data_IF_153355992457
#
_entry.id   IF_153355992457
#
_cell.length_a   1.000
_cell.length_b   1.000
_cell.length_c   1.000
_cell.angle_alpha   90.00
_cell.angle_beta   90.00
_cell.angle_gamma   90.00
#
_symmetry.space_group_name_H-M   'P 1'
#
loop_
_entity.id
_entity.type
_entity.pdbx_description
1 polymer ?
#
# COMPACT_ATOMS: atom_id res chain seq x y z
N UNK A 1 0.35 -70.56 -36.20
CA UNK A 1 0.75 -69.41 -34.92
C UNK A 1 -0.23 -69.15 -33.67
N UNK A 2 -0.76 -69.84 -32.43
CA UNK A 2 -1.45 -68.86 -31.94
C UNK A 2 -0.79 -67.43 -31.44
N UNK A 3 -2.26 -66.26 -31.95
CA UNK A 3 -2.11 -64.70 -31.90
C UNK A 3 -2.05 -64.66 -30.23
N UNK A 4 -0.98 -64.40 -29.41
CA UNK A 4 -1.80 -63.72 -28.04
C UNK A 4 -1.64 -62.58 -27.94
N UNK A 5 -2.58 -62.33 -27.38
CA UNK A 5 -3.52 -60.79 -27.46
C UNK A 5 -3.25 -60.52 -26.01
N UNK A 6 -2.21 -59.21 -25.88
CA UNK A 6 -2.09 -58.85 -24.57
C UNK A 6 -3.18 -57.84 -24.17
N UNK A 7 -3.58 -57.23 -22.55
CA UNK A 7 -4.55 -56.59 -22.66
C UNK A 7 -4.24 -55.56 -21.63
N UNK A 8 -3.75 -54.32 -22.19
CA UNK A 8 -3.79 -52.66 -21.27
C UNK A 8 -4.32 -52.47 -20.44
N UNK A 9 -5.21 -52.63 -19.32
CA UNK A 9 -5.90 -52.39 -18.28
C UNK A 9 -5.74 -51.33 -17.76
N UNK A 10 -4.23 -50.59 -17.59
CA UNK A 10 -3.90 -49.82 -16.77
C UNK A 10 -2.68 -48.96 -17.34
N UNK A 11 -2.98 -47.46 -17.58
CA UNK A 11 -2.43 -46.38 -17.87
C UNK A 11 -2.03 -45.64 -16.92
N UNK A 12 -1.69 -45.55 -15.55
CA UNK A 12 -1.56 -44.82 -14.46
C UNK A 12 -0.06 -44.12 -14.77
N UNK A 13 0.52 -44.52 -14.88
CA UNK A 13 2.01 -44.26 -15.57
C UNK A 13 2.18 -42.98 -16.84
N UNK A 14 0.64 -43.16 -17.54
CA UNK A 14 1.20 -42.40 -18.58
C UNK A 14 2.32 -42.35 -19.72
N UNK A 15 2.18 -41.80 -20.44
CA UNK A 15 3.27 -41.16 -21.34
C UNK A 15 4.75 -41.63 -21.10
N UNK A 16 5.75 -42.33 -21.29
CA UNK A 16 6.57 -43.09 -20.73
C UNK A 16 7.87 -42.30 -21.87
N UNK A 17 9.00 -41.16 -21.22
CA UNK A 17 9.93 -41.12 -21.48
C UNK A 17 11.05 -42.30 -22.30
N UNK A 18 11.37 -41.31 -23.47
CA UNK A 18 12.30 -42.80 -24.51
C UNK A 18 13.54 -43.45 -24.19
N UNK A 19 13.57 -42.73 -22.77
CA UNK A 19 14.96 -43.33 -21.86
C UNK A 19 14.15 -44.31 -20.95
N UNK A 20 13.36 -44.63 -20.90
CA UNK A 20 12.75 -45.87 -20.19
C UNK A 20 12.40 -46.66 -20.99
N UNK A 21 12.63 -46.66 -22.60
CA UNK A 21 12.01 -47.89 -23.04
C UNK A 21 13.53 -49.08 -22.87
N UNK A 22 12.56 -50.04 -23.01
CA UNK A 22 12.97 -51.50 -22.11
C UNK A 22 13.07 -51.82 -21.14
N UNK A 23 13.22 -50.75 -19.87
CA UNK A 23 13.48 -50.84 -18.40
C UNK A 23 11.97 -51.80 -18.13
N UNK A 24 12.03 -52.84 -18.37
CA UNK A 24 10.96 -53.67 -17.72
C UNK A 24 11.18 -54.15 -16.35
N UNK A 25 12.20 -53.60 -15.29
CA UNK A 25 12.74 -53.77 -14.16
C UNK A 25 11.90 -53.03 -13.77
N UNK A 26 11.16 -51.47 -14.12
CA UNK A 26 10.26 -50.60 -13.22
C UNK A 26 9.26 -51.46 -13.37
N UNK A 27 8.05 -50.97 -11.74
CA UNK A 27 7.30 -51.82 -11.84
C UNK A 27 6.23 -50.39 -12.70
N UNK A 28 6.00 -49.35 -12.94
CA UNK A 28 5.37 -48.61 -13.77
C UNK A 28 5.19 -48.61 -14.87
N UNK A 29 6.27 -49.59 -15.58
CA UNK A 29 6.61 -49.82 -17.06
C UNK A 29 5.28 -50.42 -18.00
N UNK A 30 5.17 -51.30 -17.38
CA UNK A 30 3.76 -52.21 -18.00
C UNK A 30 2.34 -51.38 -17.75
N UNK A 31 2.45 -50.39 -17.18
CA UNK A 31 1.26 -49.31 -16.49
C UNK A 31 1.33 -47.35 -17.38
N UNK A 32 2.07 -47.86 -18.35
CA UNK A 32 2.34 -46.77 -19.24
C UNK A 32 2.23 -46.83 -20.63
N UNK A 33 2.61 -46.34 -21.74
CA UNK A 33 2.62 -46.31 -23.20
C UNK A 33 3.84 -45.46 -23.82
N UNK A 34 3.81 -45.77 -24.82
CA UNK A 34 4.98 -44.65 -25.27
C UNK A 34 4.35 -43.27 -26.03
N UNK A 35 2.92 -43.73 -26.39
CA UNK A 35 2.48 -42.31 -26.90
C UNK A 35 0.80 -42.36 -26.19
N UNK A 36 0.26 -41.19 -25.35
CA UNK A 36 -0.53 -40.91 -24.34
C UNK A 36 -1.32 -39.58 -25.15
N UNK A 37 -1.65 -39.23 -26.29
CA UNK A 37 -1.57 -37.75 -26.74
C UNK A 37 -3.17 -37.79 -26.58
N UNK A 38 -3.86 -36.66 -26.18
CA UNK A 38 -5.17 -36.34 -26.06
C UNK A 38 -5.77 -36.90 -25.42
N UNK A 39 -4.83 -37.59 -24.02
CA UNK A 39 -5.84 -38.29 -23.15
C UNK A 39 -5.76 -37.92 -21.95
N UNK A 40 -7.40 -38.54 -20.80
CA UNK A 40 -7.46 -38.00 -19.58
C UNK A 40 -7.14 -39.11 -19.44
N UNK A 41 -6.00 -39.56 -18.19
CA UNK A 41 -5.87 -40.74 -17.18
C UNK A 41 -6.64 -40.79 -16.11
N UNK A 42 -7.15 -41.88 -15.76
CA UNK A 42 -8.18 -42.04 -14.28
C UNK A 42 -7.34 -42.40 -13.47
N UNK A 43 -7.50 -42.77 -11.87
CA UNK A 43 -6.40 -42.94 -11.28
C UNK A 43 -6.84 -44.71 -11.07
N UNK A 44 -8.03 -45.22 -11.25
CA UNK A 44 -8.46 -46.34 -11.69
C UNK A 44 -7.68 -47.06 -12.71
N UNK A 45 -6.69 -46.38 -13.31
CA UNK A 45 -6.19 -47.33 -14.82
C UNK A 45 -6.77 -46.57 -16.21
N UNK A 46 -7.64 -46.60 -16.04
CA UNK A 46 -8.56 -46.22 -17.44
C UNK A 46 -7.89 -44.72 -17.93
N UNK A 47 -7.96 -44.78 -19.13
CA UNK A 47 -7.65 -43.53 -20.34
C UNK A 47 -8.82 -43.18 -20.95
N UNK A 48 -9.45 -41.94 -21.13
CA UNK A 48 -10.45 -41.09 -21.39
C UNK A 48 -9.89 -40.44 -22.73
N UNK A 49 -10.19 -39.88 -23.68
CA UNK A 49 -10.26 -39.34 -24.63
C UNK A 49 -10.48 -37.60 -24.11
N UNK A 50 -9.47 -37.07 -24.15
CA UNK A 50 -9.92 -35.50 -23.20
C UNK A 50 -11.14 -34.86 -24.37
N UNK A 51 -11.80 -34.18 -23.16
CA UNK A 51 -12.89 -33.93 -24.61
C UNK A 51 -12.65 -32.26 -25.29
N UNK A 52 -13.21 -32.23 -26.52
CA UNK A 52 -13.26 -31.06 -27.50
C UNK A 52 -13.31 -29.80 -26.38
N UNK A 53 -12.47 -28.65 -27.59
CA UNK A 53 -12.62 -27.13 -26.99
C UNK A 53 -13.94 -26.45 -27.32
N UNK A 54 -14.51 -25.75 -26.75
CA UNK A 54 -15.37 -24.86 -27.56
C UNK A 54 -14.87 -23.51 -27.82
N UNK A 55 -14.87 -22.58 -29.20
CA UNK A 55 -15.15 -21.41 -29.31
C UNK A 55 -15.52 -20.38 -28.52
N UNK A 56 -14.94 -19.52 -27.55
CA UNK A 56 -16.14 -18.89 -27.13
C UNK A 56 -16.40 -17.46 -27.78
N UNK A 57 -15.35 -16.73 -27.84
CA UNK A 57 -15.32 -15.44 -28.61
C UNK A 57 -13.88 -15.15 -28.83
N UNK A 58 -13.78 -14.40 -30.10
CA UNK A 58 -12.34 -13.58 -30.14
C UNK A 58 -11.73 -12.88 -29.54
N UNK A 59 -10.62 -12.54 -29.41
CA UNK A 59 -9.94 -11.56 -28.61
C UNK A 59 -10.15 -10.35 -29.09
N UNK A 60 -9.95 -8.71 -28.86
CA UNK A 60 -10.23 -7.95 -29.62
C UNK A 60 -9.27 -7.74 -30.53
N UNK A 61 -8.03 -8.06 -30.30
CA UNK A 61 -6.75 -7.93 -31.99
C UNK A 61 -6.10 -9.24 -31.23
N UNK A 62 -6.46 -9.95 -32.80
CA UNK A 62 -6.03 -11.26 -32.57
C UNK A 62 -4.72 -11.76 -32.71
N UNK A 63 -4.11 -10.68 -33.68
CA UNK A 63 -2.69 -10.79 -33.76
C UNK A 63 -1.79 -10.07 -32.33
N UNK A 64 -2.45 -9.86 -31.12
CA UNK A 64 -1.66 -9.62 -29.81
C UNK A 64 -1.97 -10.19 -28.54
N UNK A 65 -0.78 -10.83 -27.89
CA UNK A 65 -1.01 -11.66 -27.06
C UNK A 65 -1.70 -11.45 -25.62
N UNK A 66 -2.90 -12.07 -25.14
CA UNK A 66 -3.77 -11.88 -24.25
C UNK A 66 -3.14 -12.58 -23.03
N UNK A 67 -4.04 -11.88 -21.42
CA UNK A 67 -3.39 -13.26 -20.72
C UNK A 67 -5.04 -13.40 -20.04
N UNK A 68 -5.37 -14.55 -19.48
CA UNK A 68 -6.62 -14.66 -19.24
C UNK A 68 -6.51 -14.84 -17.52
N UNK A 69 -7.11 -14.25 -16.44
CA UNK A 69 -7.07 -13.87 -15.01
C UNK A 69 -8.51 -14.46 -14.43
N UNK A 70 -8.48 -15.41 -13.46
CA UNK A 70 -9.53 -15.99 -12.81
C UNK A 70 -10.17 -14.94 -12.05
N UNK A 71 -11.80 -14.73 -11.82
CA UNK A 71 -12.01 -13.99 -10.99
C UNK A 71 -13.25 -14.42 -10.20
N UNK A 72 -13.07 -15.49 -9.05
CA UNK A 72 -14.17 -15.76 -8.46
C UNK A 72 -14.59 -15.16 -7.36
N UNK A 73 -15.95 -14.96 -7.22
CA UNK A 73 -17.11 -14.30 -6.51
C UNK A 73 -17.33 -14.82 -5.53
N UNK A 74 -17.65 -16.66 -5.59
CA UNK A 74 -18.22 -17.19 -4.82
C UNK A 74 -18.11 -18.61 -5.65
N UNK A 75 -18.54 -20.00 -4.64
CA UNK A 75 -18.26 -20.87 -5.28
C UNK A 75 -19.26 -21.43 -6.80
N UNK A 76 -19.90 -20.84 -7.01
CA UNK A 76 -20.96 -20.59 -8.46
C UNK A 76 -21.02 -19.24 -9.26
N UNK A 77 -19.97 -18.61 -8.76
CA UNK A 77 -19.64 -17.55 -9.69
C UNK A 77 -18.50 -17.00 -9.77
N UNK A 78 -18.27 -17.57 -10.91
CA UNK A 78 -17.07 -17.60 -11.52
C UNK A 78 -16.46 -16.55 -12.73
N UNK A 79 -15.70 -15.60 -12.89
CA UNK A 79 -15.56 -15.14 -14.56
C UNK A 79 -14.02 -15.02 -14.77
N UNK A 80 -14.14 -15.30 -16.34
CA UNK A 80 -12.11 -14.99 -16.51
C UNK A 80 -12.56 -13.12 -17.22
N UNK A 81 -11.22 -12.86 -16.66
CA UNK A 81 -10.98 -11.71 -17.48
C UNK A 81 -9.62 -12.01 -18.03
N UNK A 82 -9.84 -10.91 -19.17
CA UNK A 82 -9.11 -11.24 -20.31
C UNK A 82 -8.68 -10.27 -21.05
N UNK A 83 -7.13 -9.85 -20.42
CA UNK A 83 -6.38 -8.97 -20.35
C UNK A 83 -5.92 -8.66 -21.98
N UNK A 84 -6.01 -7.70 -22.46
CA UNK A 84 -5.43 -7.37 -23.87
C UNK A 84 -4.70 -5.98 -23.93
N UNK A 85 -4.33 -5.42 -25.06
CA UNK A 85 -3.67 -4.25 -25.02
C UNK A 85 -4.52 -2.63 -25.09
N UNK A 86 -4.43 -2.66 -23.23
CA UNK A 86 -5.01 -1.62 -22.81
C UNK A 86 -6.27 -1.60 -22.51
N UNK A 87 -7.35 -2.96 -22.01
CA UNK A 87 -8.21 -3.48 -22.08
C UNK A 87 -8.07 -4.82 -20.94
N UNK A 88 -9.52 -4.91 -20.55
CA UNK A 88 -10.32 -6.08 -20.33
C UNK A 88 -11.16 -6.02 -20.41
N UNK A 89 -11.52 -7.61 -21.08
CA UNK A 89 -13.09 -8.18 -21.42
C UNK A 89 -13.43 -9.04 -20.27
N UNK A 90 -14.47 -9.35 -20.10
CA UNK A 90 -15.22 -10.65 -19.34
C UNK A 90 -16.10 -11.47 -20.19
N UNK A 91 -15.65 -12.53 -18.65
CA UNK A 91 -15.93 -13.75 -19.63
C UNK A 91 -17.03 -14.94 -18.33
N UNK A 92 -18.24 -15.20 -18.64
CA UNK A 92 -18.89 -15.95 -17.49
C UNK A 92 -19.52 -16.81 -18.39
N UNK A 93 -19.88 -18.16 -17.86
CA UNK A 93 -20.71 -19.47 -17.92
C UNK A 93 -19.94 -19.62 -19.48
N UNK A 94 -19.12 -19.86 -20.01
CA UNK A 94 -18.56 -20.07 -21.19
C UNK A 94 -19.10 -18.96 -22.42
N UNK A 95 -19.34 -17.63 -22.17
CA UNK A 95 -19.63 -16.89 -22.85
C UNK A 95 -19.01 -15.84 -22.48
N UNK A 96 -18.86 -14.79 -23.53
CA UNK A 96 -18.60 -13.03 -23.70
C UNK A 96 -19.64 -12.47 -22.96
N UNK A 97 -19.15 -11.95 -21.63
CA UNK A 97 -20.28 -10.64 -21.36
C UNK A 97 -20.57 -9.50 -22.00
N UNK A 98 -22.09 -9.20 -22.46
CA UNK A 98 -22.19 -8.20 -23.19
C UNK A 98 -23.57 -7.28 -22.25
N UNK A 99 -23.22 -5.86 -22.85
CA UNK A 99 -23.92 -5.00 -22.46
C UNK A 99 -24.40 -3.90 -23.61
N UNK A 100 -25.46 -3.29 -23.16
CA UNK A 100 -26.36 -2.07 -25.01
C UNK A 100 -27.04 -3.09 -25.41
N UNK A 101 -27.32 -2.31 -26.62
CA UNK A 101 -28.73 -2.70 -27.28
C UNK A 101 -28.00 -1.41 -28.93
N UNK A 102 -27.02 -2.14 -29.94
CA UNK A 102 -26.71 -3.31 -29.91
C UNK A 102 -25.91 -3.56 -28.56
N UNK A 103 -25.96 -5.25 -28.69
CA UNK A 103 -24.90 -5.75 -27.54
C UNK A 103 -23.60 -5.90 -27.65
N UNK A 104 -22.76 -5.18 -27.50
CA UNK A 104 -21.64 -5.12 -27.40
C UNK A 104 -20.65 -6.08 -26.44
N UNK A 105 -19.42 -6.03 -26.27
CA UNK A 105 -18.53 -6.79 -25.43
C UNK A 105 -18.28 -6.22 -23.76
N UNK A 106 -18.51 -5.95 -22.51
CA UNK A 106 -18.05 -5.83 -21.37
C UNK A 106 -16.96 -5.16 -21.61
N UNK A 107 -16.37 -3.95 -21.46
CA UNK A 107 -15.05 -4.02 -21.71
C UNK A 107 -14.04 -2.38 -20.70
N UNK A 108 -13.48 -2.75 -20.24
CA UNK A 108 -12.77 -1.85 -19.42
C UNK A 108 -11.01 -1.42 -19.90
N UNK A 109 -11.53 -0.26 -19.71
CA UNK A 109 -9.76 0.35 -21.03
C UNK A 109 -8.89 0.38 -19.38
N UNK A 110 -7.30 -0.55 -19.35
CA UNK A 110 -6.18 -0.04 -18.90
C UNK A 110 -5.58 0.55 -19.06
N UNK A 111 -4.14 0.83 -18.42
CA UNK A 111 -3.23 1.32 -19.11
C UNK A 111 -1.86 0.17 -19.00
N UNK A 112 -2.58 -0.85 -19.11
CA UNK A 112 -0.99 -2.17 -19.39
C UNK A 112 -1.31 -2.42 -21.09
N UNK A 113 -0.27 -2.01 -21.50
CA UNK A 113 0.44 -2.69 -22.91
C UNK A 113 0.39 -4.39 -23.00
N UNK A 114 0.43 -4.58 -24.05
CA UNK A 114 0.29 -6.07 -24.40
C UNK A 114 2.01 -6.44 -23.29
N UNK A 115 2.89 -5.51 -23.75
CA UNK A 115 4.54 -5.87 -23.13
C UNK A 115 4.19 -6.06 -21.87
N UNK A 116 2.89 -5.51 -21.08
CA UNK A 116 2.97 -5.23 -19.28
C UNK A 116 2.66 -6.68 -18.96
N UNK A 117 1.54 -7.38 -19.72
CA UNK A 117 0.76 -8.84 -19.20
C UNK A 117 1.60 -9.35 -18.71
N UNK A 118 2.38 -9.88 -18.53
CA UNK A 118 3.27 -11.10 -18.57
C UNK A 118 3.94 -10.40 -16.91
N UNK A 119 4.10 -9.19 -16.51
CA UNK A 119 4.76 -9.25 -15.09
C UNK A 119 3.01 -8.18 -14.39
N UNK A 120 1.95 -8.72 -14.65
CA UNK A 120 0.85 -8.44 -13.80
C UNK A 120 0.93 -9.59 -12.70
N UNK A 121 0.57 -8.77 -11.66
CA UNK A 121 0.36 -9.89 -10.20
C UNK A 121 -0.95 -9.65 -10.07
N UNK A 122 -1.66 -10.79 -9.58
CA UNK A 122 -2.97 -10.33 -8.99
C UNK A 122 -3.40 -11.35 -7.69
N UNK A 123 -3.93 -10.19 -6.74
CA UNK A 123 -4.43 -11.45 -5.41
C UNK A 123 -6.00 -10.54 -4.75
N UNK A 124 -6.70 -11.16 -4.85
CA UNK A 124 -8.18 -11.38 -4.64
C UNK A 124 -9.39 -11.26 -3.67
N UNK A 125 -9.80 -10.54 -3.18
CA UNK A 125 -10.71 -10.06 -1.50
C UNK A 125 -12.07 -10.33 -2.22
N UNK A 126 -13.03 -11.28 -2.34
CA UNK A 126 -14.39 -11.19 -2.71
C UNK A 126 -14.28 -10.48 -3.67
N UNK A 127 -15.00 -9.06 -3.95
CA UNK A 127 -15.02 -8.30 -5.44
C UNK A 127 -14.23 -7.29 -5.57
N UNK A 128 -13.28 -7.51 -5.28
CA UNK A 128 -12.22 -6.99 -5.19
C UNK A 128 -10.68 -7.64 -5.08
N UNK A 129 -10.18 -6.95 -6.81
CA UNK A 129 -8.80 -8.02 -7.04
C UNK A 129 -7.83 -6.72 -7.83
N UNK A 130 -6.95 -6.48 -6.53
CA UNK A 130 -5.29 -5.75 -6.21
C UNK A 130 -4.39 -6.27 -7.65
N UNK A 131 -3.76 -5.43 -8.07
CA UNK A 131 -3.20 -5.25 -9.54
C UNK A 131 -1.90 -4.67 -9.27
N UNK A 132 -0.69 -5.69 -9.46
CA UNK A 132 0.15 -5.12 -9.45
C UNK A 132 1.31 -5.17 -10.56
N UNK A 133 2.03 -4.20 -10.82
CA UNK A 133 2.96 -4.49 -11.75
C UNK A 133 4.37 -3.32 -11.57
N UNK A 134 5.53 -3.86 -11.62
CA UNK A 134 6.71 -3.19 -11.07
C UNK A 134 6.94 -1.62 -11.82
N UNK A 135 6.37 -1.57 -12.97
CA UNK A 135 6.52 0.46 -13.00
C UNK A 135 5.68 0.82 -13.24
N UNK A 136 4.08 0.35 -12.63
CA UNK A 136 3.44 1.03 -12.63
C UNK A 136 2.64 1.27 -11.24
N UNK A 137 1.43 1.81 -11.20
CA UNK A 137 0.77 1.96 -10.06
C UNK A 137 -0.04 0.84 -9.69
N UNK A 138 0.31 0.50 -8.17
CA UNK A 138 -1.01 -0.82 -7.88
C UNK A 138 -2.55 -0.01 -8.36
N UNK A 139 -3.19 -0.87 -8.75
CA UNK A 139 -4.75 -1.04 -8.64
C UNK A 139 -5.46 -1.87 -8.25
N UNK A 140 -6.39 -1.31 -7.80
CA UNK A 140 -7.66 -1.95 -7.62
C UNK A 140 -8.58 -2.54 -9.12
N UNK A 141 -9.12 -3.63 -9.08
CA UNK A 141 -10.37 -3.81 -10.35
C UNK A 141 -11.30 -4.36 -9.00
N UNK A 142 -12.72 -3.92 -9.30
CA UNK A 142 -13.64 -3.67 -8.20
C UNK A 142 -15.23 -3.99 -9.15
N UNK A 143 -16.20 -5.05 -8.79
CA UNK A 143 -17.15 -6.14 -9.85
C UNK A 143 -18.29 -5.32 -8.46
N UNK A 144 -19.19 -4.38 -9.30
CA UNK A 144 -20.65 -4.26 -8.81
C UNK A 144 -21.64 -5.34 -9.02
N UNK A 145 -21.55 -5.41 -10.66
CA UNK A 145 -22.29 -6.39 -11.32
C UNK A 145 -21.90 -7.17 -12.51
N UNK A 146 -22.40 -8.11 -12.92
CA UNK A 146 -22.10 -8.80 -13.96
C UNK A 146 -21.40 -7.67 -14.99
N UNK A 147 -22.25 -6.52 -15.12
CA UNK A 147 -21.64 -5.96 -16.39
C UNK A 147 -21.10 -4.39 -16.21
N UNK A 148 -20.93 -4.08 -14.67
CA UNK A 148 -20.18 -2.99 -14.41
C UNK A 148 -18.97 -3.68 -13.04
N UNK A 149 -17.94 -2.84 -14.06
CA UNK A 149 -16.21 -3.36 -13.48
C UNK A 149 -15.60 -1.85 -13.77
N UNK A 150 -14.81 -1.63 -12.35
CA UNK A 150 -14.00 -0.45 -12.84
C UNK A 150 -12.55 -0.94 -12.56
N UNK A 151 -11.24 -0.08 -13.16
CA UNK A 151 -10.04 -0.16 -12.13
C UNK A 151 -9.62 1.15 -11.98
N UNK A 152 -9.16 0.95 -10.65
CA UNK A 152 -8.57 2.65 -10.39
C UNK A 152 -7.68 2.52 -9.55
N UNK A 153 -6.47 3.47 -9.10
CA UNK A 153 -5.02 3.19 -8.66
C UNK A 153 -5.88 3.20 -7.17
N UNK A 154 -5.01 2.69 -6.49
CA UNK A 154 -5.18 2.46 -5.29
C UNK A 154 -4.82 3.91 -4.59
N UNK A 155 -5.79 4.40 -3.60
CA UNK A 155 -5.62 5.53 -2.44
C UNK A 155 -4.64 4.60 -1.20
N UNK A 156 -3.70 4.89 -1.05
CA UNK A 156 -2.91 4.13 0.04
C UNK A 156 -3.13 5.18 1.11
N UNK A 157 -4.07 5.35 2.14
CA UNK A 157 -4.00 6.12 3.48
C UNK A 157 -2.83 5.81 3.86
N UNK A 158 -2.01 6.83 4.44
CA UNK A 158 -0.99 6.42 5.69
C UNK A 158 0.08 5.90 5.18
N UNK A 159 0.60 5.36 4.12
CA UNK A 159 1.84 5.31 3.71
C UNK A 159 1.71 3.98 2.53
N UNK A 160 2.35 2.69 2.41
CA UNK A 160 3.82 2.72 2.93
C UNK A 160 4.68 3.71 2.89
N UNK A 161 5.34 3.74 3.61
CA UNK A 161 6.60 4.94 4.04
C UNK A 161 8.19 4.09 3.64
N UNK A 162 9.50 4.89 3.14
CA UNK A 162 10.44 4.96 3.48
C UNK A 162 11.10 4.48 4.82
N UNK A 163 12.44 4.53 5.04
CA UNK A 163 12.54 4.69 6.59
C UNK A 163 12.84 6.05 6.69
N UNK A 164 13.00 6.77 7.61
CA UNK A 164 12.69 8.14 7.72
C UNK A 164 13.86 8.46 7.54
N UNK A 165 14.79 10.20 6.99
CA UNK A 165 15.68 10.41 6.44
C UNK A 165 16.67 10.26 7.94
N UNK A 166 17.86 10.22 7.64
CA UNK A 166 18.95 10.08 8.73
C UNK A 166 20.08 11.35 8.14
N UNK A 167 19.76 11.67 7.15
CA UNK A 167 20.55 13.18 6.80
C UNK A 167 20.28 14.08 7.66
N UNK A 168 20.98 15.29 7.50
CA UNK A 168 21.35 16.74 7.62
C UNK A 168 20.19 17.37 6.63
N UNK A 169 19.10 16.85 5.96
CA UNK A 169 18.43 17.32 5.12
C UNK A 169 17.10 17.33 6.11
N UNK A 170 16.74 18.85 6.05
CA UNK A 170 15.13 19.11 6.79
C UNK A 170 14.13 19.15 5.17
N UNK A 171 12.90 19.01 5.82
CA UNK A 171 11.80 19.72 5.18
C UNK A 171 11.14 20.65 6.10
N UNK A 172 10.73 21.43 5.22
CA UNK A 172 9.56 22.75 5.84
C UNK A 172 8.68 22.87 5.22
N UNK A 173 7.11 22.64 5.92
CA UNK A 173 5.87 23.17 4.73
C UNK A 173 5.42 24.53 5.41
N UNK A 174 5.58 24.77 4.23
CA UNK A 174 4.72 26.25 4.18
C UNK A 174 3.12 26.44 5.01
N UNK A 175 2.53 25.73 4.69
CA UNK A 175 1.26 25.84 5.69
C UNK A 175 1.19 24.04 6.10
N UNK A 176 0.13 24.37 6.92
CA UNK A 176 -0.73 22.98 7.29
C UNK A 176 -1.62 22.09 7.17
N UNK A 177 -2.29 22.91 5.84
CA UNK A 177 -3.57 22.43 5.73
C UNK A 177 -3.67 22.45 4.07
N UNK A 178 -4.36 21.62 3.38
CA UNK A 178 -4.54 22.11 2.01
C UNK A 178 -3.37 21.82 0.93
N UNK A 179 -3.39 23.06 -0.17
CA UNK A 179 -2.32 22.87 -0.65
C UNK A 179 -1.30 23.32 -0.31
N UNK A 180 0.12 22.70 -0.23
CA UNK A 180 1.18 22.98 0.51
C UNK A 180 2.68 23.31 -0.32
N UNK A 181 3.62 24.26 -0.13
CA UNK A 181 4.82 24.34 -0.85
C UNK A 181 5.16 23.73 0.51
N UNK A 182 6.56 22.06 0.11
CA UNK A 182 7.69 22.12 0.77
C UNK A 182 8.43 22.34 0.59
N UNK A 183 9.50 22.81 1.62
CA UNK A 183 11.01 23.01 1.13
C UNK A 183 12.16 22.51 1.44
N UNK A 184 12.86 21.73 0.94
CA UNK A 184 13.81 21.43 1.47
C UNK A 184 15.54 22.01 1.96
N UNK A 185 15.80 21.64 2.95
CA UNK A 185 17.41 22.76 3.19
C UNK A 185 18.16 22.15 2.26
N UNK A 186 18.08 20.78 1.55
CA UNK A 186 19.31 20.46 0.62
C UNK A 186 18.85 19.49 -0.30
N UNK A 187 19.06 18.88 -1.47
CA UNK A 187 18.67 18.16 -2.19
C UNK A 187 19.52 16.35 -1.77
N UNK A 188 20.21 16.40 -1.30
CA UNK A 188 21.26 15.53 -0.61
C UNK A 188 20.71 14.52 0.04
N UNK A 189 19.98 14.45 0.74
CA UNK A 189 18.74 13.55 1.41
C UNK A 189 17.66 12.69 0.43
N UNK A 190 17.63 13.16 -0.50
CA UNK A 190 16.29 13.40 -1.41
C UNK A 190 17.03 12.34 -2.65
N UNK A 191 16.32 10.87 -2.51
CA UNK A 191 16.50 10.91 -3.78
C UNK A 191 18.01 10.05 -4.17
N UNK A 192 18.56 9.30 -3.41
CA UNK A 192 19.87 9.40 -3.25
C UNK A 192 20.73 10.16 -3.59
N UNK A 193 20.54 12.05 -3.13
CA UNK A 193 20.74 13.28 -3.53
C UNK A 193 20.84 14.01 -4.68
N UNK A 194 19.83 13.46 -6.03
CA UNK A 194 19.38 13.81 -6.93
C UNK A 194 18.35 15.23 -6.67
N UNK A 195 17.86 14.97 -5.41
CA UNK A 195 16.12 16.15 -5.37
C UNK A 195 15.30 15.15 -5.46
N UNK A 196 14.24 16.32 -5.61
CA UNK A 196 12.90 16.14 -5.78
C UNK A 196 12.43 15.89 -7.65
N UNK A 197 11.64 14.78 -7.94
CA UNK A 197 11.81 14.89 -9.15
C UNK A 197 10.26 14.37 -9.85
N UNK A 198 10.15 14.81 -11.09
CA UNK A 198 8.95 14.61 -11.74
C UNK A 198 8.42 12.97 -11.52
N UNK A 199 8.94 12.23 -11.44
CA UNK A 199 8.76 11.23 -10.68
C UNK A 199 8.61 11.09 -9.04
N UNK A 200 8.65 12.20 -8.22
CA UNK A 200 7.97 11.95 -6.95
C UNK A 200 6.43 12.67 -7.34
N UNK A 201 5.87 13.14 -8.44
CA UNK A 201 4.61 13.21 -8.30
C UNK A 201 3.48 12.22 -8.31
N UNK A 202 2.22 12.33 -6.89
CA UNK A 202 1.50 10.97 -6.76
C UNK A 202 2.52 10.35 -5.81
N UNK A 203 3.37 10.99 -5.24
CA UNK A 203 4.26 10.10 -3.58
C UNK A 203 3.76 10.93 -2.74
N UNK A 204 3.65 10.35 -1.73
CA UNK A 204 3.42 11.06 -0.47
C UNK A 204 4.78 11.19 0.73
N UNK A 205 4.47 12.33 1.44
CA UNK A 205 5.53 12.62 1.82
C UNK A 205 5.00 12.96 3.53
N UNK A 206 5.67 11.90 4.30
CA UNK A 206 5.12 12.39 5.81
C UNK A 206 6.50 13.52 6.59
N UNK A 207 5.82 14.15 6.99
CA UNK A 207 6.18 14.99 8.44
C UNK A 207 5.86 15.40 9.14
N UNK A 208 6.69 14.84 10.34
CA UNK A 208 6.05 14.83 11.91
C UNK A 208 4.57 14.22 12.04
N UNK A 209 3.80 14.69 11.95
CA UNK A 209 2.43 14.25 12.71
C UNK A 209 1.55 14.29 11.17
N UNK A 210 1.93 14.94 10.11
CA UNK A 210 0.90 14.33 9.06
C UNK A 210 1.70 13.85 7.49
N UNK A 211 0.94 14.03 6.69
CA UNK A 211 1.24 13.18 5.49
C UNK A 211 0.79 14.42 4.08
N UNK A 212 1.15 14.07 3.20
CA UNK A 212 0.99 14.97 2.12
C UNK A 212 1.23 14.06 0.92
N UNK A 213 0.64 14.35 -0.15
CA UNK A 213 0.71 13.92 -1.80
C UNK A 213 1.32 14.97 -2.70
N UNK A 214 2.42 14.16 -3.32
CA UNK A 214 3.03 15.51 -3.95
C UNK A 214 2.26 15.51 -5.43
N UNK A 215 1.65 16.92 -5.53
CA UNK A 215 1.01 17.28 -6.81
C UNK A 215 1.80 17.94 -8.02
N UNK A 216 3.06 18.51 -7.49
CA UNK A 216 3.99 19.50 -8.09
C UNK A 216 5.07 19.10 -8.32
N UNK A 217 6.17 19.35 -8.38
CA UNK A 217 7.86 19.97 -8.69
C UNK A 217 8.12 21.15 -9.17
N UNK A 218 8.50 21.76 -8.21
CA UNK A 218 9.00 23.33 -8.81
C UNK A 218 10.56 23.44 -8.63
N UNK A 219 11.26 22.15 -7.77
CA UNK A 219 12.66 22.32 -8.09
C UNK A 219 13.14 20.74 -7.51
N UNK A 220 14.37 20.68 -7.62
CA UNK A 220 15.04 19.30 -6.86
C UNK A 220 14.85 19.66 -5.43
N UNK A 221 14.74 21.15 -4.61
CA UNK A 221 14.47 21.14 -3.23
C UNK A 221 12.96 21.46 -2.93
N UNK A 222 12.33 21.52 -3.85
CA UNK A 222 10.95 22.24 -3.00
C UNK A 222 9.82 21.21 -4.71
N UNK A 223 8.55 21.08 -3.40
CA UNK A 223 7.29 20.58 -4.14
C UNK A 223 5.96 21.45 -3.86
N UNK A 224 5.16 20.87 -4.56
CA UNK A 224 3.86 21.19 -3.98
C UNK A 224 3.19 19.97 -3.49
N UNK A 225 2.20 19.93 -2.35
CA UNK A 225 1.87 18.59 -1.63
C UNK A 225 0.37 19.21 -1.37
N UNK A 226 -0.70 18.39 -1.65
CA UNK A 226 -1.97 18.20 -0.70
C UNK A 226 -1.86 17.40 0.24
N UNK A 227 -1.77 18.02 1.71
CA UNK A 227 -2.28 17.19 3.14
C UNK A 227 -3.38 16.20 2.89
N UNK A 228 -3.61 15.32 2.97
CA UNK A 228 -4.00 13.78 3.34
C UNK A 228 -4.37 13.96 4.81
N UNK A 229 -5.95 13.19 4.95
CA UNK A 229 -6.65 12.82 5.81
C UNK A 229 -5.76 12.37 6.59
N UNK A 230 -6.00 12.28 8.19
CA UNK A 230 -5.13 11.41 8.94
C UNK A 230 -5.48 10.91 9.84
N UNK A 231 -6.57 10.87 9.86
CA UNK A 231 -7.75 10.61 11.02
C UNK A 231 -7.54 10.99 12.26
N UNK A 232 -6.22 11.06 12.76
CA UNK A 232 -5.83 11.62 14.12
C UNK A 232 -5.65 13.52 14.08
N UNK A 233 -5.42 14.31 12.65
CA UNK A 233 -5.16 15.82 12.72
C UNK A 233 -5.92 16.43 11.77
N UNK A 234 -7.27 15.67 11.21
CA UNK A 234 -8.19 16.56 10.27
C UNK A 234 -7.74 17.44 9.05
N UNK A 235 -6.72 16.81 8.50
CA UNK A 235 -5.82 16.95 7.36
C UNK A 235 -4.90 18.47 7.68
N UNK A 236 -4.05 18.06 8.86
CA UNK A 236 -3.31 18.93 8.86
C UNK A 236 -1.57 18.01 9.18
N UNK A 237 -0.65 19.20 9.41
CA UNK A 237 0.72 18.74 9.19
C UNK A 237 0.88 18.71 10.34
N UNK A 238 0.66 19.57 11.12
CA UNK A 238 0.76 19.84 12.56
C UNK A 238 -0.08 20.08 13.77
N UNK A 239 -0.53 20.14 14.66
CA UNK A 239 -1.16 19.53 15.23
C UNK A 239 -2.14 21.09 16.09
N UNK A 240 -3.42 21.15 15.62
CA UNK A 240 -4.25 21.95 16.30
C UNK A 240 -5.15 21.86 16.87
N UNK A 241 -5.71 22.60 18.13
CA UNK A 241 -6.50 22.24 19.02
C UNK A 241 -7.11 23.62 19.98
N UNK A 242 -8.51 23.62 20.30
CA UNK A 242 -8.87 24.61 20.58
C UNK A 242 -10.14 24.50 21.44
N UNK A 243 -9.81 24.80 22.35
CA UNK A 243 -10.63 24.64 24.08
C UNK A 243 -11.26 25.59 24.85
N UNK A 244 -12.05 25.29 25.70
CA UNK A 244 -12.45 26.18 26.73
C UNK A 244 -12.25 25.69 27.77
N UNK A 245 -11.38 24.46 27.82
CA UNK A 245 -11.01 23.57 28.95
C UNK A 245 -9.59 23.60 29.67
N UNK A 246 -9.10 24.49 28.63
CA UNK A 246 -7.58 24.94 28.82
C UNK A 246 -6.78 25.93 29.56
N UNK A 247 -6.05 25.45 30.67
CA UNK A 247 -5.59 26.38 31.66
C UNK A 247 -4.12 26.52 31.83
N UNK A 248 -3.20 27.52 32.68
CA UNK A 248 -2.36 27.67 32.38
C UNK A 248 -1.74 27.75 33.88
N UNK A 249 -0.93 27.17 34.32
CA UNK A 249 -0.39 26.81 36.03
C UNK A 249 1.22 26.84 35.68
N UNK A 250 1.21 27.78 36.84
CA UNK A 250 2.85 28.54 36.81
C UNK A 250 4.05 27.65 37.70
N UNK A 251 4.68 26.99 37.07
CA UNK A 251 5.48 26.51 37.81
C UNK A 251 6.09 26.44 39.28
N UNK A 252 7.01 25.97 39.96
CA UNK A 252 8.28 26.71 40.80
C UNK A 252 10.00 26.99 40.65
N UNK A 253 9.59 28.01 40.35
CA UNK A 253 11.62 28.62 39.51
C UNK A 253 12.44 27.72 39.97
N UNK A 254 12.09 28.23 41.67
CA UNK A 254 13.32 27.32 42.28
C UNK A 254 13.81 25.38 42.15
N UNK A 255 12.89 24.80 41.51
CA UNK A 255 12.66 23.59 41.12
C UNK A 255 13.17 23.26 40.36
N UNK A 256 14.55 22.09 40.06
CA UNK A 256 15.29 21.71 38.95
C UNK A 256 14.29 20.40 38.48
N UNK A 257 13.04 19.81 39.10
CA UNK A 257 12.75 18.65 38.66
C UNK A 257 11.57 19.13 37.71
N UNK A 258 11.64 18.40 36.91
CA UNK A 258 10.13 18.54 35.30
C UNK A 258 9.06 18.73 35.61
N UNK A 259 8.81 18.35 36.90
CA UNK A 259 7.20 18.23 37.47
C UNK A 259 7.13 19.49 37.78
N UNK A 260 7.84 20.51 38.01
CA UNK A 260 7.82 21.59 39.11
C UNK A 260 8.02 22.47 37.62
N UNK A 261 7.98 22.23 36.20
CA UNK A 261 8.17 23.79 35.25
C UNK A 261 6.80 24.16 35.14
N UNK A 262 6.59 25.28 34.06
CA UNK A 262 4.88 25.73 33.64
C UNK A 262 4.42 24.67 32.49
N UNK A 263 3.33 24.87 32.66
CA UNK A 263 2.28 24.25 32.16
C UNK A 263 1.09 24.51 31.78
N UNK A 264 0.50 23.80 30.75
CA UNK A 264 -0.75 24.24 29.75
C UNK A 264 -1.70 22.65 29.97
N UNK A 265 -2.81 22.79 30.62
CA UNK A 265 -3.53 22.12 31.57
C UNK A 265 -4.80 21.60 31.00
N UNK A 266 -5.42 20.78 30.03
CA UNK A 266 -6.71 20.18 29.51
C UNK A 266 -7.17 19.28 30.34
N UNK A 267 -7.83 19.92 31.00
CA UNK A 267 -9.63 19.07 31.64
C UNK A 267 -9.95 18.27 31.01
N UNK A 268 -10.05 18.27 29.46
CA UNK A 268 -10.84 17.43 28.90
C UNK A 268 -9.89 16.29 28.38
N UNK A 269 -8.70 16.10 28.89
CA UNK A 269 -7.52 15.59 28.31
C UNK A 269 -7.48 15.07 26.79
N UNK A 270 -7.07 15.56 26.48
CA UNK A 270 -7.18 15.81 24.93
C UNK A 270 -5.90 15.88 24.55
N UNK A 271 -4.49 16.34 24.97
CA UNK A 271 -3.30 16.25 24.21
C UNK A 271 -3.00 15.11 23.24
N UNK A 272 -2.24 14.04 23.67
CA UNK A 272 -2.10 12.87 23.03
C UNK A 272 -2.92 12.45 22.44
N UNK A 273 -4.65 12.72 22.42
CA UNK A 273 -5.09 12.55 20.93
C UNK A 273 -5.16 13.51 20.07
N UNK A 274 -5.18 14.47 19.83
CA UNK A 274 -5.20 15.67 19.39
C UNK A 274 -3.53 15.88 18.93
N UNK A 275 -2.64 14.96 19.21
CA UNK A 275 -0.90 14.62 18.63
C UNK A 275 -0.23 15.69 19.22
N UNK A 276 -0.47 16.34 20.17
CA UNK A 276 1.09 16.90 20.48
C UNK A 276 1.92 15.83 21.22
N UNK A 277 3.33 16.17 21.11
CA UNK A 277 4.50 15.33 20.89
C UNK A 277 5.41 16.20 22.12
N UNK A 278 6.21 15.22 22.57
CA UNK A 278 7.21 15.87 23.79
C UNK A 278 8.46 16.29 22.47
N UNK A 279 9.23 17.70 23.03
CA UNK A 279 9.92 18.49 22.07
C UNK A 279 9.35 19.38 20.90
N UNK A 280 8.34 19.38 21.26
CA UNK A 280 7.13 20.22 20.25
C UNK A 280 7.36 21.62 20.27
N UNK A 281 7.68 22.85 19.84
CA UNK A 281 7.38 24.27 19.54
C UNK A 281 6.22 24.23 19.35
N UNK A 282 5.28 25.11 20.01
CA UNK A 282 3.90 25.14 20.18
C UNK A 282 3.62 27.09 19.79
N UNK A 283 2.48 27.24 19.70
CA UNK A 283 2.06 28.50 19.46
C UNK A 283 0.53 28.89 20.57
N UNK A 284 0.43 29.48 21.57
CA UNK A 284 -0.69 29.85 22.05
C UNK A 284 -1.35 31.10 21.53
N UNK A 285 -2.73 31.14 21.41
CA UNK A 285 -3.52 31.99 20.95
C UNK A 285 -5.04 32.20 21.76
N UNK A 286 -5.41 33.53 22.31
CA UNK A 286 -7.07 33.23 22.57
C UNK A 286 -6.92 33.28 24.15
N UNK A 287 -5.59 33.16 24.53
CA UNK A 287 -5.66 33.31 26.35
C UNK A 287 -6.04 34.93 26.54
N UNK A 288 -6.84 34.66 28.05
CA UNK A 288 -7.14 35.84 28.47
C UNK A 288 -6.17 36.64 29.18
N UNK A 289 -5.26 36.19 29.30
CA UNK A 289 -3.87 36.72 30.14
C UNK A 289 -2.83 36.99 28.72
N UNK A 290 -2.71 38.27 28.33
CA UNK A 290 -1.86 38.45 27.11
C UNK A 290 -0.12 37.45 27.04
N UNK A 291 0.41 37.57 28.44
CA UNK A 291 1.55 37.09 28.48
C UNK A 291 1.72 35.49 27.61
N UNK A 292 0.55 34.97 27.78
CA UNK A 292 0.49 33.46 27.68
C UNK A 292 0.25 33.17 26.40
N UNK A 293 -0.24 34.26 25.07
CA UNK A 293 -0.49 34.32 23.78
C UNK A 293 1.19 34.24 23.38
N UNK A 294 1.91 33.73 23.28
CA UNK A 294 3.41 33.02 22.77
C UNK A 294 3.45 31.62 22.51
N UNK A 295 4.81 31.37 22.30
CA UNK A 295 5.46 30.78 21.74
C UNK A 295 6.23 29.48 22.50
N UNK A 296 5.66 28.48 23.25
CA UNK A 296 6.48 27.53 24.23
C UNK A 296 7.18 26.41 23.54
N UNK A 297 8.41 25.75 24.41
CA UNK A 297 8.68 24.10 23.72
C UNK A 297 8.15 23.30 25.39
N UNK A 298 7.42 22.44 24.37
CA UNK A 298 7.06 21.24 24.96
C UNK A 298 7.82 20.44 25.49
N UNK A 299 8.08 20.17 26.73
CA UNK A 299 8.92 19.13 26.88
C UNK A 299 8.30 17.80 27.14
N UNK A 300 7.46 17.43 27.58
CA UNK A 300 6.65 16.47 27.95
C UNK A 300 5.16 16.54 28.17
N UNK A 301 4.32 15.31 26.78
CA UNK A 301 3.12 15.30 26.92
C UNK A 301 2.71 14.72 27.86
N UNK A 302 1.56 14.28 28.71
CA UNK A 302 0.33 13.58 29.23
C UNK A 302 -1.04 13.68 28.41
N UNK A 303 -1.99 13.15 28.78
CA UNK A 303 -3.38 13.31 28.22
C UNK A 303 -3.86 14.69 28.28
N UNK A 304 -3.71 15.23 29.79
CA UNK A 304 -4.27 16.43 30.47
C UNK A 304 -3.25 17.43 30.50
N UNK A 305 -1.71 17.19 30.56
CA UNK A 305 -0.77 18.43 30.48
C UNK A 305 0.52 18.44 29.21
N UNK A 306 0.34 19.75 28.92
CA UNK A 306 1.97 20.10 28.35
C UNK A 306 2.85 20.81 29.57
N UNK A 307 4.08 19.85 29.58
CA UNK A 307 4.47 20.68 30.31
C UNK A 307 5.84 21.27 29.38
N UNK A 308 5.90 22.33 29.74
CA UNK A 308 6.91 23.08 28.87
C UNK A 308 8.52 23.25 29.36
N UNK A 309 8.87 23.81 28.69
CA UNK A 309 10.67 24.01 29.05
C UNK A 309 10.81 25.04 29.84
N UNK A 310 11.90 24.63 30.78
CA UNK A 310 12.40 25.67 31.98
C UNK A 310 12.94 27.42 31.61
N UNK A 311 12.87 27.61 30.26
CA UNK A 311 13.20 29.00 29.97
C UNK A 311 11.73 29.75 29.56
N UNK A 312 10.76 28.64 29.96
CA UNK A 312 9.56 28.99 29.45
C UNK A 312 8.70 29.62 30.55
N UNK A 313 7.81 31.14 30.26
CA UNK A 313 7.39 31.18 31.58
C UNK A 313 5.55 31.47 31.45
N UNK A 314 4.54 30.88 32.30
CA UNK A 314 3.38 31.50 31.82
C UNK A 314 2.87 32.18 33.18
N UNK A 315 1.20 32.55 32.99
CA UNK A 315 0.70 33.52 34.29
C UNK A 315 -0.64 32.38 34.70
N UNK A 316 -0.58 32.12 35.65
CA UNK A 316 -1.76 31.41 35.70
C UNK A 316 -2.82 31.82 35.26
N UNK A 317 -3.51 31.09 34.69
CA UNK A 317 -4.87 31.42 34.36
C UNK A 317 -5.91 30.32 34.23
N UNK A 318 -7.01 30.25 35.35
CA UNK A 318 -8.38 29.45 34.59
C UNK A 318 -8.93 29.40 33.40
N UNK A 319 -9.53 28.47 33.33
CA UNK A 319 -10.36 28.19 31.84
C UNK A 319 -11.38 28.66 31.56
N UNK A 320 -11.47 29.60 30.83
CA UNK A 320 -12.25 30.51 31.01
C UNK A 320 -12.65 31.07 29.22
N UNK A 321 -11.64 31.27 28.72
CA UNK A 321 -12.00 31.33 26.78
C UNK A 321 -11.33 30.06 26.02
N UNK A 322 -12.19 30.35 25.21
CA UNK A 322 -11.53 29.65 24.26
C UNK A 322 -10.16 29.79 23.20
N UNK A 323 -9.08 28.86 23.88
CA UNK A 323 -7.78 29.62 24.04
C UNK A 323 -7.53 27.95 22.57
N UNK A 324 -6.30 28.64 22.01
CA UNK A 324 -5.77 27.81 20.77
C UNK A 324 -4.67 27.57 20.45
N UNK A 325 -4.07 26.63 20.13
CA UNK A 325 -2.80 26.14 20.87
C UNK A 325 -2.67 25.38 19.44
N UNK A 326 -1.60 25.59 19.10
CA UNK A 326 -1.18 25.12 17.85
C UNK A 326 0.32 24.84 17.38
N UNK A 327 0.84 23.24 17.06
CA UNK A 327 2.06 23.49 16.68
C UNK A 327 2.73 24.01 15.59
N UNK A 328 4.06 24.42 16.19
CA UNK A 328 4.74 25.27 14.88
C UNK A 328 5.69 24.80 13.65
N UNK A 329 4.80 25.38 13.00
CA UNK A 329 5.84 24.94 11.43
C UNK A 329 7.15 24.74 11.45
N UNK A 330 8.02 23.17 11.67
CA UNK A 330 9.47 23.26 12.12
C UNK A 330 9.90 22.99 10.56
N UNK A 331 11.77 22.89 10.70
CA UNK A 331 12.15 22.08 9.65
C UNK A 331 12.08 20.64 10.34
N UNK A 332 11.88 20.04 9.49
CA UNK A 332 11.73 18.06 9.88
C UNK A 332 13.15 17.82 9.51
N UNK A 333 13.12 16.72 10.57
CA UNK A 333 14.51 15.92 9.96
C UNK A 333 14.82 14.35 9.81
N UNK A 334 13.25 14.32 10.48
CA UNK A 334 12.73 12.36 11.04
C UNK A 334 11.89 12.72 9.85
N UNK A 335 11.76 13.33 8.57
CA UNK A 335 10.52 12.92 7.23
C UNK A 335 11.04 11.73 6.66
N UNK A 336 9.80 11.27 5.62
CA UNK A 336 9.89 10.16 4.97
C UNK A 336 9.09 10.30 3.81
N UNK A 337 9.66 9.68 2.57
CA UNK A 337 8.77 9.44 1.23
C UNK A 337 8.24 8.55 1.15
N UNK A 338 6.93 8.00 0.78
CA UNK A 338 6.27 7.13 0.24
C UNK A 338 7.27 6.16 -0.26
N UNK A 339 7.01 4.53 -0.10
CA UNK A 339 7.65 3.39 -0.89
C UNK A 339 7.44 3.61 -2.51
N UNK A 340 6.06 3.80 -3.01
CA UNK A 340 5.99 3.47 -4.25
C UNK A 340 5.64 4.93 -4.82
N UNK A 341 6.06 4.72 -6.32
CA UNK A 341 6.53 6.05 -6.97
C UNK A 341 7.21 5.87 -8.33
N UNK A 342 7.45 6.33 -9.50
CA UNK A 342 8.23 5.68 -10.20
C UNK A 342 9.64 5.80 -9.90
N UNK A 343 10.01 6.66 -9.19
CA UNK A 343 11.39 6.93 -8.69
C UNK A 343 11.71 5.83 -7.93
N UNK A 344 11.02 5.35 -7.10
CA UNK A 344 11.48 3.68 -6.19
C UNK A 344 10.92 2.75 -6.91
N UNK A 345 10.07 2.57 -7.56
CA UNK A 345 9.45 1.64 -8.19
C UNK A 345 7.87 1.07 -7.58
N UNK A 346 7.39 0.17 -8.15
CA UNK A 346 6.26 -0.36 -7.70
C UNK A 346 6.15 -1.78 -7.11
N UNK A 347 5.26 -2.27 -6.33
CA UNK A 347 5.56 -3.96 -6.11
C UNK A 347 5.66 -4.61 -7.22
N UNK A 348 6.48 -5.94 -7.22
CA UNK A 348 5.95 -6.97 -8.13
C UNK A 348 5.71 -8.07 -7.88
N UNK A 349 4.53 -8.03 -7.02
CA UNK A 349 4.51 -9.23 -5.88
C UNK A 349 3.24 -8.68 -5.11
N UNK A 350 2.13 -9.47 -4.80
CA UNK A 350 0.87 -8.72 -4.05
C UNK A 350 0.13 -10.57 -3.74
N UNK A 351 -0.11 -10.07 -2.31
CA UNK A 351 -0.79 -11.45 -2.15
C UNK A 351 -1.69 -11.05 -0.81
N UNK A 352 -2.60 -11.63 -0.11
CA UNK A 352 -3.15 -11.56 1.19
C UNK A 352 -2.76 -12.43 2.34
N UNK A 353 -2.36 -12.19 3.88
CA UNK A 353 -1.43 -12.85 4.55
C UNK A 353 -2.20 -12.66 6.20
N UNK A 354 -2.80 -13.09 6.93
CA UNK A 354 -3.44 -12.88 8.11
C UNK A 354 -4.31 -11.44 7.72
N UNK A 355 -5.11 -11.83 7.12
CA UNK A 355 -6.21 -10.63 7.01
C UNK A 355 -5.49 -9.33 6.60
N UNK A 356 -3.72 -9.21 6.08
CA UNK A 356 -3.80 -8.15 5.32
C UNK A 356 -3.21 -8.20 4.19
N UNK A 357 -3.49 -7.13 3.61
CA UNK A 357 -2.75 -7.16 1.82
C UNK A 357 -0.90 -6.67 2.11
N UNK A 358 -0.59 -7.50 1.17
CA UNK A 358 0.97 -7.71 1.57
C UNK A 358 1.61 -7.56 -0.18
N UNK A 359 2.42 -6.71 0.24
CA UNK A 359 3.08 -6.16 -0.71
C UNK A 359 4.56 -6.69 -0.73
N UNK A 360 5.45 -6.83 -1.93
CA UNK A 360 6.66 -7.08 -2.15
C UNK A 360 7.73 -7.08 -2.93
N UNK A 361 8.89 -6.37 -3.50
CA UNK A 361 9.58 -5.85 -4.44
C UNK A 361 9.59 -4.88 -5.12
N UNK A 362 10.14 -3.47 -4.56
CA UNK A 362 10.15 -2.85 -5.51
C UNK A 362 11.26 -2.68 -5.68
N UNK A 363 11.59 -1.53 -6.69
CA UNK A 363 12.67 -1.56 -7.35
C UNK A 363 14.05 -1.48 -6.53
N UNK A 364 13.69 -0.17 -5.70
CA UNK A 364 14.46 0.21 -4.48
C UNK A 364 14.62 -0.20 -3.24
N UNK A 365 13.70 -1.42 -3.02
CA UNK A 365 13.89 -2.10 -1.85
C UNK A 365 13.08 -4.01 -2.04
N UNK A 366 14.11 -4.24 -2.89
CA UNK A 366 13.90 -5.78 -3.67
C UNK A 366 13.74 -7.06 -2.63
N UNK A 367 14.15 -6.55 -1.52
CA UNK A 367 13.71 -7.74 -0.31
C UNK A 367 12.36 -6.82 0.76
N UNK A 368 12.15 -6.01 0.37
CA UNK A 368 11.27 -5.88 1.69
C UNK A 368 9.77 -5.85 1.52
N UNK A 369 8.93 -6.68 2.27
CA UNK A 369 7.53 -6.81 2.34
C UNK A 369 6.51 -5.37 3.60
N UNK A 370 5.58 -5.58 2.78
CA UNK A 370 4.85 -4.37 3.23
C UNK A 370 3.55 -5.21 3.76
N UNK A 371 2.93 -4.84 5.13
CA UNK A 371 1.64 -5.63 5.26
C UNK A 371 1.02 -4.31 5.36
N UNK A 372 -0.31 -4.30 5.04
CA UNK A 372 -1.63 -3.17 5.13
C UNK A 372 -1.96 -3.43 7.12
N UNK A 373 -2.65 -2.43 7.58
CA UNK A 373 -3.30 -2.70 8.85
C UNK A 373 -4.00 -4.16 8.43
N UNK A 374 -4.50 -5.39 9.77
CA UNK A 374 -5.21 -6.16 9.87
C UNK A 374 -6.43 -5.67 9.17
N UNK A 375 -7.04 -6.28 8.70
CA UNK A 375 -8.65 -5.76 8.20
C UNK A 375 -8.83 -4.67 6.92
N UNK A 376 -8.21 -3.71 6.98
CA UNK A 376 -7.68 -2.37 6.58
C UNK A 376 -6.77 -2.71 5.33
N UNK A 377 -6.91 -2.60 3.98
CA UNK A 377 -5.95 -3.48 2.77
C UNK A 377 -5.61 -2.42 2.41
N UNK A 378 -5.91 -0.95 2.76
CA UNK A 378 -5.15 -0.04 1.94
C UNK A 378 -4.75 1.25 2.84
N UNK A 379 -4.45 0.87 4.20
CA UNK A 379 -3.84 1.40 5.31
C UNK A 379 -2.68 0.92 5.25
N UNK A 380 -1.42 1.91 5.72
CA UNK A 380 -0.28 1.49 6.13
C UNK A 380 0.41 2.14 7.40
N UNK A 381 -0.58 2.63 7.89
CA UNK A 381 -0.26 3.36 9.40
C UNK A 381 0.69 2.35 10.19
N UNK A 382 1.85 2.88 10.10
CA UNK A 382 2.61 2.22 11.10
C UNK A 382 2.54 2.22 12.33
N UNK A 383 2.33 1.17 13.68
CA UNK A 383 2.25 1.80 14.95
C UNK A 383 3.29 0.71 16.09
N UNK A 384 2.62 0.56 17.22
CA UNK A 384 2.93 -0.06 18.35
C UNK A 384 1.88 -1.97 18.09
N UNK A 385 0.35 -1.37 18.19
CA UNK A 385 -0.14 -2.28 18.28
C UNK A 385 -0.22 -3.59 17.47
N UNK A 386 -0.69 -4.25 17.75
CA UNK A 386 -0.60 -5.76 16.77
C UNK A 386 -1.42 -5.96 15.65
N UNK A 387 -1.87 -5.21 15.36
CA UNK A 387 -2.72 -4.65 14.34
C UNK A 387 -2.26 -3.70 13.13
N UNK A 388 -1.43 -3.03 13.48
CA UNK A 388 -0.43 -1.99 12.83
C UNK A 388 -0.07 -2.85 11.42
N UNK A 389 0.03 -1.70 10.76
CA UNK A 389 0.83 -2.18 9.45
C UNK A 389 2.72 -2.64 9.79
N UNK A 390 3.57 -3.79 8.98
CA UNK A 390 4.20 -4.26 8.80
C UNK A 390 5.55 -3.20 8.08
N UNK A 391 6.45 -3.27 7.61
CA UNK A 391 7.13 -3.14 6.64
C UNK A 391 8.42 -4.07 7.15
N UNK A 392 8.87 -5.37 6.42
CA UNK A 392 9.88 -6.16 6.68
C UNK A 392 11.19 -6.16 5.88
N UNK A 393 12.15 -6.14 5.66
CA UNK A 393 12.99 -6.34 5.07
C UNK A 393 13.93 -7.16 5.12
N UNK A 394 13.67 -8.51 4.15
CA UNK A 394 14.59 -9.72 4.70
C UNK A 394 16.32 -9.88 4.99
N UNK A 395 16.80 -10.21 5.92
CA UNK A 395 18.35 -9.99 5.80
C UNK A 395 18.58 -11.09 5.22
N UNK A 396 19.54 -10.71 4.18
CA UNK A 396 20.69 -11.93 3.43
C UNK A 396 21.97 -11.58 2.87
N UNK A 397 22.71 -11.91 2.66
CA UNK A 397 24.40 -11.43 2.78
C UNK A 397 24.16 -11.58 1.40
N UNK A 398 22.94 -11.46 0.13
CA UNK A 398 22.88 -11.59 -0.80
C UNK A 398 21.73 -10.84 -1.28
N UNK A 399 22.09 -9.82 -1.97
CA UNK A 399 20.47 -8.77 -2.77
C UNK A 399 19.79 -9.98 -3.69
N UNK A 400 18.55 -10.27 -3.01
CA UNK A 400 17.70 -11.30 -4.14
C UNK A 400 16.56 -9.91 -3.99
N UNK A 401 15.60 -10.72 -5.23
CA UNK A 401 14.68 -9.86 -5.57
C UNK A 401 13.34 -10.80 -5.61
N UNK A 402 12.44 -10.26 -4.23
CA UNK A 402 11.15 -11.14 -4.12
C UNK A 402 10.42 -11.34 -5.23
N UNK A 403 10.09 -12.48 -5.70
CA UNK A 403 9.46 -12.44 -6.97
C UNK A 403 7.93 -12.89 -6.96
N UNK A 404 7.50 -13.45 -5.89
CA UNK A 404 6.39 -14.37 -5.35
C UNK A 404 5.95 -14.12 -4.08
N UNK A 405 4.81 -13.95 -3.56
CA UNK A 405 4.26 -14.17 -1.80
C UNK A 405 3.27 -15.48 -2.16
N UNK A 406 2.96 -16.05 -1.51
CA UNK A 406 1.94 -17.23 -1.39
C UNK A 406 1.68 -17.30 0.01
#
# INVERSE_FOLDING_TARGET
MARANFAFTNFTAGELSPRLNGRSDLAKYFNGCETLENFLIHPHGGATRRPGTRFVAEVKTSSLQTRLVPFQFNVTQAYVLEFGNNYFRIYKDGGQVTSGSPASAVEVTTTYATADLAALKFAQSADVMYVVHPDKPVRKIARTSHTAWTITDVDFARGPFLDPNTTATTLTSGARTGSVTITASAATGINGGSGFTTDDIGRLVKLHHGYAEITAVGSTTSITATVQDNDVFDTELEPSYTASTISFAEGDPSSTSLEHNDRIIDSAKNWVKQGFLDNMEITVSGAGTSANNTSYLIVKVTDDTLLLAPSDDVVNESASSSITVVGKLVADDEWALGAFSPETGYPSSVTFYEQRLTFAGTASQPQTVFFSVSGDFENFTAGTEDDSALIYTLGSNQVNVIRYLS
#
